data_IF_643413123995
#
_entry.id   IF_643413123995
#
_cell.length_a   1.000
_cell.length_b   1.000
_cell.length_c   1.000
_cell.angle_alpha   90.00
_cell.angle_beta   90.00
_cell.angle_gamma   90.00
#
_symmetry.space_group_name_H-M   'P 1'
#
loop_
_entity.id
_entity.type
_entity.pdbx_description
1 polymer ?
#
# COMPACT_ATOMS: atom_id res chain seq x y z
N UNK A 1 3.79 1.47 -17.12
CA UNK A 1 4.91 1.67 -15.91
C UNK A 1 5.31 3.50 -15.36
N UNK A 2 4.38 3.82 -14.21
CA UNK A 2 4.63 4.71 -13.82
C UNK A 2 5.38 4.92 -12.97
N UNK A 3 6.50 5.81 -12.72
CA UNK A 3 7.55 6.16 -11.31
C UNK A 3 7.52 7.48 -10.93
N UNK A 4 7.55 7.54 -9.22
CA UNK A 4 7.76 8.98 -8.23
C UNK A 4 8.67 8.83 -7.94
N UNK A 5 9.27 10.09 -8.38
CA UNK A 5 10.91 10.10 -8.27
C UNK A 5 11.18 11.79 -7.39
N UNK A 6 11.92 11.85 -6.22
CA UNK A 6 11.82 13.21 -5.92
C UNK A 6 13.14 12.94 -4.72
N UNK A 7 13.27 14.16 -3.76
CA UNK A 7 14.11 14.08 -2.56
C UNK A 7 13.73 13.65 -1.84
N UNK A 8 14.77 13.12 -0.31
CA UNK A 8 14.10 12.53 0.85
C UNK A 8 13.00 13.47 1.24
N UNK A 9 11.83 13.11 1.70
CA UNK A 9 10.91 13.75 2.23
C UNK A 9 10.12 14.71 1.48
N UNK A 10 10.51 14.42 0.48
CA UNK A 10 9.30 15.05 -0.78
C UNK A 10 7.64 14.02 -0.82
N UNK A 11 7.12 13.50 0.70
CA UNK A 11 5.78 12.92 0.31
C UNK A 11 5.59 11.38 -0.81
N UNK A 12 6.77 11.35 -1.31
CA UNK A 12 6.60 9.52 -2.07
C UNK A 12 5.71 8.54 -1.37
N UNK A 13 6.48 8.54 0.14
CA UNK A 13 6.11 7.17 0.98
C UNK A 13 4.59 7.93 1.28
N UNK A 14 4.24 8.94 1.61
CA UNK A 14 3.05 9.26 2.22
C UNK A 14 2.12 9.20 0.99
N UNK A 15 2.20 9.64 -0.41
CA UNK A 15 1.20 9.40 -1.41
C UNK A 15 0.67 7.94 -1.69
N UNK A 16 2.40 6.90 -1.56
CA UNK A 16 1.58 5.79 -1.43
C UNK A 16 0.65 5.20 -0.65
N UNK A 17 0.65 5.76 0.48
CA UNK A 17 0.17 5.37 1.77
C UNK A 17 -1.49 5.96 1.66
N UNK A 18 -1.41 7.08 0.95
CA UNK A 18 -2.89 7.67 0.91
C UNK A 18 -3.66 6.94 -0.67
N UNK A 19 -2.70 6.37 -1.53
CA UNK A 19 -3.37 5.40 -2.45
C UNK A 19 -4.29 4.21 -1.98
N UNK A 20 -2.90 3.56 -1.06
CA UNK A 20 -4.00 2.20 -0.04
C UNK A 20 -4.78 2.27 0.66
N UNK A 21 -5.06 3.81 1.14
CA UNK A 21 -5.91 4.24 2.58
C UNK A 21 -5.44 3.91 3.86
N UNK A 22 -3.90 4.02 3.77
CA UNK A 22 -3.08 4.07 5.06
C UNK A 22 -3.14 5.46 5.88
N UNK A 23 -3.49 5.94 4.91
CA UNK A 23 -3.18 7.47 5.77
C UNK A 23 -4.70 8.15 4.42
N UNK A 24 -5.29 8.61 5.63
CA UNK A 24 -6.32 9.39 4.81
C UNK A 24 -6.10 10.93 4.24
N UNK A 25 -6.67 10.77 2.94
CA UNK A 25 -5.94 12.33 2.68
C UNK A 25 -6.99 13.72 3.03
N UNK A 26 -6.15 14.23 3.28
CA UNK A 26 -7.17 15.88 3.78
C UNK A 26 -8.04 16.29 3.50
N UNK A 27 -7.95 16.72 1.95
CA UNK A 27 -8.22 17.08 0.93
C UNK A 27 -8.21 16.88 -0.40
N UNK A 28 -9.18 16.55 -1.59
CA UNK A 28 -8.89 16.11 -2.76
C UNK A 28 -9.54 14.65 -3.10
N UNK A 29 -9.37 13.93 -4.14
CA UNK A 29 -9.79 12.96 -4.09
C UNK A 29 -8.89 11.71 -5.03
N UNK A 30 -8.92 10.51 -4.67
CA UNK A 30 -8.08 9.39 -5.78
C UNK A 30 -9.06 8.56 -6.00
N UNK A 31 -9.01 8.23 -7.26
CA UNK A 31 -9.62 7.17 -8.01
C UNK A 31 -9.02 5.83 -8.65
N UNK A 32 -9.52 4.92 -7.84
CA UNK A 32 -8.84 3.69 -8.65
C UNK A 32 -9.81 2.63 -9.12
N UNK A 33 -9.73 2.27 -10.06
CA UNK A 33 -10.80 1.47 -11.10
C UNK A 33 -12.16 2.45 -11.75
N UNK A 34 -11.96 3.66 -11.73
CA UNK A 34 -13.36 4.45 -11.78
C UNK A 34 -13.98 4.72 -10.15
N UNK A 35 -13.80 3.91 -9.49
CA UNK A 35 -14.04 4.52 -7.80
C UNK A 35 -13.20 5.17 -6.99
N UNK A 36 -14.31 6.11 -6.33
CA UNK A 36 -13.26 6.78 -5.24
C UNK A 36 -12.96 6.10 -4.25
N UNK A 37 -11.92 6.13 -3.91
CA UNK A 37 -11.13 5.44 -2.81
C UNK A 37 -11.90 5.69 -1.71
N UNK A 38 -12.50 6.74 -0.82
CA UNK A 38 -13.41 7.19 -0.20
C UNK A 38 -14.98 6.65 -0.04
N UNK A 39 -15.22 5.86 -0.61
CA UNK A 39 -16.37 5.03 -0.88
C UNK A 39 -16.50 4.08 -1.06
N UNK A 40 -15.33 3.34 -0.86
CA UNK A 40 -14.70 2.01 -1.08
C UNK A 40 -14.24 1.78 0.63
N UNK A 41 -14.78 -0.05 0.66
CA UNK A 41 -13.78 -0.53 2.26
C UNK A 41 -12.60 -0.62 1.91
N UNK A 42 -11.74 0.16 3.10
CA UNK A 42 -10.57 -0.29 2.97
C UNK A 42 -9.84 -1.75 2.65
N UNK A 43 -10.53 -2.41 3.49
CA UNK A 43 -9.96 -3.51 3.33
C UNK A 43 -9.91 -4.36 1.93
N UNK A 44 -10.96 -4.11 0.95
CA UNK A 44 -11.25 -4.53 -0.46
C UNK A 44 -10.30 -4.07 -1.45
N UNK A 45 -10.44 -2.68 -0.99
CA UNK A 45 -9.41 -1.70 -2.00
C UNK A 45 -7.81 -2.23 -1.60
N UNK A 46 -7.51 -2.66 -0.71
CA UNK A 46 -6.18 -3.50 -0.44
C UNK A 46 -5.96 -4.49 -1.13
N UNK A 47 -6.81 -5.28 -1.29
CA UNK A 47 -6.94 -6.80 -1.44
C UNK A 47 -6.48 -6.38 -3.58
N UNK A 48 -7.11 -5.48 -3.92
CA UNK A 48 -7.13 -5.37 -5.24
C UNK A 48 -5.92 -4.17 -5.77
N UNK A 49 -4.88 -4.25 -4.50
CA UNK A 49 -4.00 -3.34 -4.95
C UNK A 49 -2.81 -4.11 -4.30
N UNK A 50 -1.67 -4.58 -4.93
CA UNK A 50 -0.15 -5.15 -4.84
C UNK A 50 1.00 -4.13 -4.59
N UNK A 51 0.84 -4.26 -3.47
CA UNK A 51 1.46 -3.24 -2.09
C UNK A 51 3.02 -3.80 -1.33
N UNK A 52 4.34 -3.18 -1.64
CA UNK A 52 5.22 -3.79 -1.07
C UNK A 52 5.98 -2.73 -0.18
N UNK A 53 5.77 -2.27 0.76
CA UNK A 53 6.07 -1.74 1.79
C UNK A 53 7.69 -1.41 2.12
N UNK A 54 8.61 -0.54 2.28
CA UNK A 54 9.42 -0.26 2.42
C UNK A 54 10.50 -1.09 3.27
N UNK A 55 9.96 -1.38 4.31
CA UNK A 55 10.54 -2.28 5.19
C UNK A 55 9.85 -3.14 5.96
N UNK A 56 9.65 -4.78 5.19
CA UNK A 56 9.34 -5.93 5.05
C UNK A 56 9.49 -6.07 6.43
N UNK A 57 8.87 -6.31 7.25
CA UNK A 57 8.92 -7.13 9.02
C UNK A 57 8.89 -8.83 8.56
N UNK A 58 10.09 -8.84 7.75
CA UNK A 58 10.41 -10.17 8.03
C UNK A 58 10.06 -10.74 9.94
N UNK A 59 9.28 -11.95 9.31
CA UNK A 59 9.77 -12.52 11.06
C UNK A 59 10.87 -13.51 10.82
N UNK A 60 12.33 -12.68 11.12
CA UNK A 60 13.20 -13.09 11.52
C UNK A 60 13.54 -14.83 12.19
N UNK A 61 12.82 -15.54 12.71
CA UNK A 61 12.80 -16.89 13.78
C UNK A 61 12.14 -17.53 12.24
N UNK A 62 11.20 -17.17 11.47
CA UNK A 62 10.87 -18.17 10.04
C UNK A 62 11.59 -18.16 9.36
N UNK A 63 11.96 -19.84 8.54
CA UNK A 63 12.60 -20.03 7.31
C UNK A 63 11.59 -19.28 6.39
N UNK A 64 11.94 -19.59 5.00
CA UNK A 64 11.79 -18.79 3.74
C UNK A 64 10.33 -19.96 3.62
N UNK A 65 10.17 -21.27 3.84
CA UNK A 65 9.14 -22.07 3.48
C UNK A 65 8.05 -20.96 4.98
N UNK A 66 7.98 -21.55 5.60
CA UNK A 66 6.82 -20.65 6.80
C UNK A 66 6.72 -18.80 6.49
N UNK A 67 7.25 -18.27 5.85
CA UNK A 67 7.70 -17.15 5.71
C UNK A 67 6.08 -16.94 4.26
N UNK A 68 6.51 -17.81 3.61
CA UNK A 68 5.54 -18.68 1.93
C UNK A 68 4.17 -18.55 2.61
N UNK A 69 4.21 -19.38 3.66
CA UNK A 69 2.97 -20.33 3.86
C UNK A 69 1.87 -19.05 4.55
N UNK A 70 2.67 -18.35 5.43
CA UNK A 70 1.95 -16.96 6.37
C UNK A 70 1.72 -15.83 5.39
N UNK A 71 2.17 -15.44 4.16
CA UNK A 71 1.59 -14.77 3.41
C UNK A 71 0.89 -15.39 2.66
N UNK A 72 0.44 -16.30 2.15
CA UNK A 72 -0.84 -16.79 1.70
C UNK A 72 -1.86 -17.56 2.51
N UNK A 73 -2.17 -17.10 3.67
CA UNK A 73 -3.45 -17.32 4.22
C UNK A 73 -3.91 -16.29 5.08
#
# INVERSE_FOLDING_TARGET
MFVLIGPSGCGKTTTMKMINRLIEPTKGEIWVDRQNINTQDPVELRRNIGYVIQQIGLLHHMTIGEKSRWFLN
#
